data_IF_431826802495
#
_entry.id   IF_431826802495
#
_cell.length_a   1.000
_cell.length_b   1.000
_cell.length_c   1.000
_cell.angle_alpha   90.00
_cell.angle_beta   90.00
_cell.angle_gamma   90.00
#
_symmetry.space_group_name_H-M   'P 1'
#
loop_
_entity.id
_entity.type
_entity.pdbx_description
1 polymer ?
#
# COMPACT_ATOMS: atom_id res chain seq x y z
N UNK A 1 5.93 1.60 18.17
CA UNK A 1 6.48 2.01 16.76
C UNK A 1 7.29 3.65 17.50
N UNK A 2 8.59 3.33 16.71
CA UNK A 2 9.53 4.51 16.94
C UNK A 2 9.99 5.20 15.96
N UNK A 3 10.21 6.42 16.09
CA UNK A 3 10.98 7.19 14.61
C UNK A 3 11.82 6.93 14.14
N UNK A 4 13.09 5.38 14.93
CA UNK A 4 13.41 4.89 14.36
C UNK A 4 13.34 3.99 12.71
N UNK A 5 12.02 3.92 12.95
CA UNK A 5 11.58 2.69 12.03
C UNK A 5 11.05 3.50 10.56
N UNK A 6 10.40 5.03 10.77
CA UNK A 6 10.54 6.44 9.70
C UNK A 6 11.80 6.27 9.68
N UNK A 7 12.82 6.57 9.87
CA UNK A 7 14.37 6.93 9.44
C UNK A 7 14.61 5.76 8.37
N UNK A 8 14.56 4.25 9.09
CA UNK A 8 15.74 3.43 8.87
C UNK A 8 14.34 3.01 7.35
N UNK A 9 13.35 2.93 7.13
CA UNK A 9 12.63 2.31 6.14
C UNK A 9 12.55 3.54 4.89
N UNK A 10 12.14 4.82 5.22
CA UNK A 10 11.92 5.92 4.16
C UNK A 10 13.24 6.75 4.27
N UNK A 11 13.97 7.36 5.27
CA UNK A 11 15.15 8.32 5.45
C UNK A 11 13.92 9.61 5.75
N UNK A 12 13.01 9.67 6.73
CA UNK A 12 12.28 10.59 7.26
C UNK A 12 12.92 10.93 8.65
N UNK A 13 13.36 12.05 8.98
CA UNK A 13 14.14 12.37 10.15
C UNK A 13 13.03 12.31 11.65
N UNK A 14 11.19 12.66 11.02
CA UNK A 14 10.29 12.83 12.23
C UNK A 14 9.35 12.48 11.28
N UNK A 15 8.33 12.14 11.96
CA UNK A 15 6.90 12.56 11.69
C UNK A 15 6.36 13.40 11.38
N UNK A 16 5.25 13.61 10.44
CA UNK A 16 4.26 15.05 10.29
C UNK A 16 3.42 14.62 11.18
N UNK A 17 2.66 16.16 11.38
CA UNK A 17 1.55 15.88 12.62
C UNK A 17 0.35 14.93 12.22
N UNK A 18 -0.42 14.28 12.86
CA UNK A 18 -1.21 13.56 12.88
C UNK A 18 -0.91 11.93 12.06
N UNK A 19 0.19 11.67 11.86
CA UNK A 19 0.32 10.49 10.92
C UNK A 19 0.71 9.68 12.26
N UNK A 20 2.01 9.64 13.24
CA UNK A 20 1.66 8.83 14.36
C UNK A 20 0.92 7.86 14.93
N UNK A 21 -0.56 9.01 15.26
CA UNK A 21 -1.63 8.92 15.67
C UNK A 21 -2.05 7.62 14.79
N UNK A 22 -2.64 8.05 13.57
CA UNK A 22 -3.41 6.53 12.53
C UNK A 22 -2.44 5.50 12.03
N UNK A 23 -1.14 5.50 12.57
CA UNK A 23 -0.13 4.78 12.04
C UNK A 23 -0.33 4.02 13.49
N UNK A 24 -0.88 4.17 14.55
CA UNK A 24 -0.20 3.87 16.02
C UNK A 24 -1.67 2.86 15.76
N UNK A 25 -2.81 3.44 15.43
CA UNK A 25 -4.51 2.94 15.73
C UNK A 25 -3.93 1.66 14.18
N UNK A 26 -3.79 1.72 13.39
CA UNK A 26 -4.06 0.65 12.18
C UNK A 26 -2.58 -0.69 12.78
N UNK A 27 -1.31 -0.24 12.93
CA UNK A 27 -0.65 -1.39 13.92
C UNK A 27 -1.36 -2.30 15.35
N UNK A 28 -2.20 -1.28 15.55
CA UNK A 28 -2.97 -1.81 16.86
C UNK A 28 -4.19 -2.78 16.40
N UNK A 29 -4.19 -2.81 15.02
CA UNK A 29 -5.33 -3.81 13.76
C UNK A 29 -6.91 -2.62 14.04
N UNK A 30 -6.63 -1.40 14.86
CA UNK A 30 -7.79 -0.71 14.33
C UNK A 30 -8.07 0.01 12.97
N UNK A 31 -9.15 0.17 12.92
CA UNK A 31 -9.80 0.99 11.62
C UNK A 31 -9.28 2.78 11.86
N UNK A 32 -9.25 3.34 10.77
CA UNK A 32 -8.96 5.00 10.50
C UNK A 32 -9.23 5.42 9.19
N UNK A 33 -9.76 6.83 9.83
CA UNK A 33 -10.29 7.28 8.77
C UNK A 33 -9.23 8.76 9.18
N UNK A 34 -8.46 9.11 7.63
CA UNK A 34 -7.13 9.47 7.59
C UNK A 34 -7.45 10.85 6.66
N UNK A 35 -7.58 12.28 6.86
CA UNK A 35 -7.73 13.25 6.40
C UNK A 35 -6.35 13.98 6.58
N UNK A 36 -5.48 14.33 5.25
CA UNK A 36 -4.23 15.09 5.14
C UNK A 36 -4.67 15.79 4.25
N UNK A 37 -4.17 17.22 4.27
CA UNK A 37 -3.67 18.17 3.20
C UNK A 37 -2.98 17.28 1.86
N UNK A 38 -2.81 17.78 1.06
CA UNK A 38 -1.86 17.43 -0.44
C UNK A 38 -0.64 17.30 -0.20
N UNK A 39 0.61 16.86 -0.18
CA UNK A 39 1.72 16.54 0.72
C UNK A 39 1.61 16.20 1.44
N UNK A 40 0.76 16.18 2.32
CA UNK A 40 1.27 16.01 4.08
C UNK A 40 1.34 14.53 4.73
N UNK A 41 2.33 13.47 3.25
CA UNK A 41 2.58 12.44 3.66
C UNK A 41 1.54 11.53 4.02
N UNK A 42 0.44 11.40 3.65
CA UNK A 42 -0.87 10.46 3.78
C UNK A 42 -0.68 8.62 3.72
N UNK A 43 0.40 8.79 2.68
CA UNK A 43 0.93 7.53 1.97
C UNK A 43 1.71 6.96 3.14
N UNK A 44 2.46 7.25 4.14
CA UNK A 44 3.12 7.11 4.64
C UNK A 44 2.18 6.10 5.57
N UNK A 45 1.36 6.53 6.27
CA UNK A 45 -0.04 6.49 6.98
C UNK A 45 -0.16 4.48 7.00
N UNK A 46 0.05 4.16 5.71
CA UNK A 46 -0.12 2.93 5.54
C UNK A 46 1.01 2.14 4.76
N UNK A 47 2.08 2.76 3.99
CA UNK A 47 3.35 2.27 4.04
C UNK A 47 4.27 1.98 4.85
N UNK A 48 4.11 2.58 6.03
CA UNK A 48 5.04 2.23 6.88
C UNK A 48 4.61 1.18 7.96
N UNK A 49 2.75 0.79 8.22
CA UNK A 49 2.38 -0.16 8.90
C UNK A 49 2.26 -1.47 8.10
N UNK A 50 2.70 -1.20 6.82
CA UNK A 50 2.78 -1.76 5.49
C UNK A 50 4.33 -3.06 6.18
N UNK A 51 5.14 -2.23 6.55
CA UNK A 51 6.67 -3.21 6.86
C UNK A 51 6.62 -4.07 8.19
N UNK A 52 5.12 -3.49 9.15
CA UNK A 52 5.33 -4.11 10.69
C UNK A 52 4.33 -5.22 10.73
N UNK A 53 3.36 -5.67 9.42
CA UNK A 53 2.28 -6.44 10.05
C UNK A 53 2.70 -7.53 8.68
N UNK A 54 2.33 -8.54 9.11
CA UNK A 54 2.89 -10.05 8.34
C UNK A 54 2.41 -10.09 6.73
N UNK A 55 1.62 -9.65 6.44
CA UNK A 55 1.14 -10.04 5.03
C UNK A 55 1.09 -9.03 3.92
N UNK A 56 0.04 -8.65 3.12
CA UNK A 56 -0.02 -7.66 2.19
C UNK A 56 -0.87 -6.30 2.38
N UNK A 57 -0.46 -5.09 2.35
CA UNK A 57 -1.15 -3.72 2.33
C UNK A 57 -1.40 -3.83 0.70
N UNK A 58 -2.88 -4.09 0.49
CA UNK A 58 -3.77 -3.83 -0.50
C UNK A 58 -4.28 -2.31 -0.41
N UNK A 59 -3.85 -1.89 -1.65
CA UNK A 59 -4.25 -0.23 -1.96
C UNK A 59 -5.20 0.26 -3.20
N UNK A 60 -6.38 0.57 -2.58
CA UNK A 60 -6.96 0.68 -3.76
C UNK A 60 -7.39 2.20 -4.37
N UNK A 61 -7.13 2.61 -5.51
CA UNK A 61 -6.43 4.02 -5.64
C UNK A 61 -7.00 4.46 -7.15
N UNK A 62 -7.63 5.26 -7.26
CA UNK A 62 -8.38 5.95 -8.79
C UNK A 62 -7.46 6.36 -9.24
N UNK A 63 -6.14 7.50 -8.99
CA UNK A 63 -5.27 7.77 -9.38
C UNK A 63 -3.96 6.71 -10.49
N UNK A 64 -3.85 6.63 -11.49
CA UNK A 64 -3.01 6.23 -12.11
C UNK A 64 -1.25 5.96 -11.99
N UNK A 65 -1.16 7.93 -12.35
CA UNK A 65 -0.41 8.66 -12.60
C UNK A 65 0.67 8.23 -10.80
N UNK A 66 -0.18 8.61 -10.17
CA UNK A 66 0.23 8.82 -8.43
C UNK A 66 0.36 6.96 -8.23
N UNK A 67 -0.75 5.79 -8.55
CA UNK A 67 0.13 4.53 -8.38
C UNK A 67 1.81 4.51 -9.11
N UNK A 68 1.60 4.67 -10.06
CA UNK A 68 3.31 4.97 -10.81
C UNK A 68 4.14 5.66 -10.13
N UNK A 69 4.21 6.84 -9.85
CA UNK A 69 5.06 7.29 -8.51
C UNK A 69 5.13 6.92 -7.33
N UNK A 70 4.16 6.54 -6.70
CA UNK A 70 4.13 5.39 -5.48
C UNK A 70 5.26 4.29 -5.61
N UNK A 71 4.95 3.34 -6.89
CA UNK A 71 5.89 2.67 -6.52
C UNK A 71 7.22 2.96 -6.98
N UNK A 72 7.41 3.31 -8.04
CA UNK A 72 9.00 4.28 -8.20
C UNK A 72 9.76 5.01 -6.62
N UNK A 73 9.14 5.09 -5.77
CA UNK A 73 9.12 5.83 -4.37
C UNK A 73 9.00 4.60 -3.80
N UNK A 74 8.61 3.40 -3.96
CA UNK A 74 8.50 2.35 -2.61
C UNK A 74 10.35 1.42 -3.20
N UNK A 75 10.21 1.37 -4.57
CA UNK A 75 11.63 0.66 -5.22
C UNK A 75 12.56 1.28 -4.66
N UNK A 76 12.40 2.33 -5.17
CA UNK A 76 13.97 3.39 -4.17
C UNK A 76 13.79 2.96 -2.91
N UNK A 77 13.34 2.42 -2.03
CA UNK A 77 13.33 2.40 -1.04
C UNK A 77 13.97 0.56 -0.59
N UNK A 78 13.47 -0.21 -1.62
CA UNK A 78 13.70 -1.48 -1.83
C UNK A 78 13.05 -1.93 -1.54
N UNK A 79 11.20 -1.16 -1.19
CA UNK A 79 10.36 -2.36 -0.63
C UNK A 79 9.53 -2.99 -1.83
N UNK A 80 9.47 -3.82 -1.72
CA UNK A 80 8.51 -4.70 -2.37
C UNK A 80 7.46 -4.12 -2.78
N UNK A 81 7.26 -3.96 -3.44
CA UNK A 81 5.71 -3.08 -4.75
C UNK A 81 5.36 -3.11 -5.73
N UNK A 82 4.32 -3.73 -6.31
CA UNK A 82 3.62 -3.62 -7.55
C UNK A 82 1.87 -2.96 -7.77
N UNK A 83 2.08 -2.83 -9.05
CA UNK A 83 0.79 -2.23 -9.24
C UNK A 83 0.07 -3.23 -10.10
N UNK A 84 -1.54 -3.19 -10.21
CA UNK A 84 -2.25 -3.62 -11.05
C UNK A 84 -3.55 -2.72 -11.56
N UNK A 85 -3.12 -1.96 -12.99
CA UNK A 85 -4.15 -1.48 -13.59
C UNK A 85 -4.56 -1.54 -15.45
N UNK A 86 -4.76 -0.83 -15.70
CA UNK A 86 -5.02 -1.21 -17.36
C UNK A 86 -4.35 -1.21 -18.24
N UNK A 87 -3.05 -0.68 -18.14
CA UNK A 87 -2.13 -0.70 -18.80
C UNK A 87 -0.68 -1.60 -18.57
N UNK A 88 -1.07 -2.32 -17.73
CA UNK A 88 -0.19 -4.19 -17.31
C UNK A 88 -0.45 -5.31 -18.21
N UNK A 89 0.32 -5.46 -19.06
CA UNK A 89 0.05 -6.93 -19.11
C UNK A 89 -0.30 -7.85 -19.23
N UNK A 90 -0.86 -8.85 -19.51
CA UNK A 90 -1.49 -10.42 -19.22
C UNK A 90 -0.20 -11.11 -18.55
N UNK A 91 1.01 -10.94 -19.03
CA UNK A 91 1.93 -11.45 -18.18
C UNK A 91 2.34 -11.26 -16.91
N UNK A 92 2.55 -9.62 -16.94
CA UNK A 92 2.65 -8.83 -15.49
C UNK A 92 1.90 -9.39 -14.64
N UNK A 93 0.23 -8.84 -15.03
CA UNK A 93 -0.49 -9.53 -14.30
C UNK A 93 -1.11 -10.54 -13.75
N UNK A 94 -0.46 -11.95 -14.34
CA UNK A 94 -0.05 -13.27 -13.74
C UNK A 94 0.91 -13.51 -12.76
N UNK A 95 2.09 -12.72 -13.35
CA UNK A 95 3.21 -12.67 -12.32
C UNK A 95 3.03 -11.64 -10.89
N UNK A 96 2.34 -11.04 -11.00
CA UNK A 96 2.04 -10.02 -9.93
C UNK A 96 0.93 -10.36 -8.97
N UNK A 97 -0.19 -11.49 -9.91
CA UNK A 97 -0.71 -12.81 -8.76
C UNK A 97 -0.05 -13.04 -7.87
N UNK A 98 1.02 -14.27 -8.77
CA UNK A 98 1.76 -15.21 -8.21
C UNK A 98 2.28 -14.91 -7.02
N UNK A 99 3.00 -13.61 -7.34
CA UNK A 99 3.77 -13.37 -6.25
C UNK A 99 2.96 -12.49 -5.04
N UNK A 100 1.91 -11.97 -5.53
CA UNK A 100 1.12 -11.81 -4.04
C UNK A 100 0.62 -12.92 -3.67
N UNK A 101 0.58 -14.01 -3.89
CA UNK A 101 -0.41 -15.14 -2.85
C UNK A 101 1.00 -15.92 -2.38
N UNK A 102 2.20 -15.63 -2.92
CA UNK A 102 3.62 -15.92 -2.22
C UNK A 102 4.25 -15.08 -1.47
N UNK A 103 3.38 -13.80 -1.20
CA UNK A 103 3.26 -12.63 -0.17
C UNK A 103 5.08 -12.24 -0.56
N UNK A 104 5.44 -11.82 -1.80
CA UNK A 104 6.40 -11.51 -1.94
C UNK A 104 6.50 -10.28 -2.48
N UNK A 105 5.40 -9.34 -2.08
CA UNK A 105 5.09 -8.54 -2.70
C UNK A 105 4.32 -7.79 -1.16
N UNK A 106 4.86 -6.73 -0.91
CA UNK A 106 5.10 -5.66 0.57
C UNK A 106 3.24 -5.22 0.52
N UNK A 107 3.13 -4.28 -0.69
CA UNK A 107 2.27 -3.48 -1.05
C UNK A 107 1.32 -3.62 -2.18
N UNK A 108 0.57 -3.82 -2.59
CA UNK A 108 -0.19 -3.71 -3.43
C UNK A 108 -1.48 -2.69 -3.96
N UNK A 109 -0.74 -1.80 -5.01
CA UNK A 109 -1.61 -1.02 -5.53
C UNK A 109 -2.37 -1.57 -6.44
N UNK A 110 -3.92 -1.20 -6.17
CA UNK A 110 -4.75 -1.73 -7.53
C UNK A 110 -5.88 -0.67 -7.97
N UNK A 111 -5.98 -0.49 -9.40
CA UNK A 111 -7.16 0.18 -9.75
C UNK A 111 -8.59 0.02 -9.12
N UNK A 112 -9.57 1.11 -9.34
CA UNK A 112 -10.79 0.73 -8.65
C UNK A 112 -11.50 -0.21 -9.53
N UNK A 113 -11.03 -0.51 -10.89
CA UNK A 113 -11.64 -0.82 -12.43
C UNK A 113 -10.88 -2.37 -11.60
N UNK A 114 -9.85 -2.81 -11.42
CA UNK A 114 -9.13 -4.08 -11.19
C UNK A 114 -9.67 -4.35 -10.29
N UNK A 115 -10.35 -3.76 -9.33
CA UNK A 115 -10.20 -4.41 -7.98
C UNK A 115 -11.87 -4.52 -7.83
N UNK A 116 -12.66 -4.27 -8.32
CA UNK A 116 -13.98 -4.93 -9.35
C UNK A 116 -14.29 -6.43 -9.87
N UNK A 117 -12.69 -6.26 -10.12
CA UNK A 117 -13.10 -7.30 -11.40
C UNK A 117 -13.37 -8.78 -10.31
N UNK A 118 -14.47 -9.59 -10.57
CA UNK A 118 -14.20 -10.88 -9.77
C UNK A 118 -13.27 -11.71 -10.17
N UNK A 119 -12.48 -12.04 -11.26
CA UNK A 119 -11.63 -12.69 -11.31
C UNK A 119 -10.28 -12.19 -9.95
N UNK A 120 -9.84 -11.26 -10.03
CA UNK A 120 -9.26 -10.65 -9.37
C UNK A 120 -9.59 -10.70 -7.90
N UNK A 121 -10.85 -10.04 -7.48
CA UNK A 121 -11.29 -10.83 -6.11
C UNK A 121 -11.03 -12.00 -5.57
N UNK A 122 -11.67 -13.09 -6.29
CA UNK A 122 -11.17 -14.42 -6.50
C UNK A 122 -10.05 -14.69 -6.14
N UNK A 123 -8.71 -14.19 -6.93
CA UNK A 123 -7.29 -14.27 -6.45
C UNK A 123 -6.80 -13.94 -5.07
N UNK A 124 -7.43 -12.78 -4.94
CA UNK A 124 -7.60 -12.13 -3.61
C UNK A 124 -7.44 -12.53 -2.33
N UNK A 125 -8.64 -13.07 -2.83
CA UNK A 125 -8.98 -14.87 -1.18
C UNK A 125 -8.00 -15.50 -1.23
N UNK A 126 -6.80 -15.54 -2.02
CA UNK A 126 -5.98 -16.59 -1.76
C UNK A 126 -4.36 -15.68 -1.52
N UNK A 127 -4.61 -14.43 -1.22
CA UNK A 127 -3.60 -13.62 -0.79
C UNK A 127 -3.26 -13.55 0.70
N UNK A 128 -2.69 -13.45 1.78
CA UNK A 128 -2.33 -12.84 2.96
C UNK A 128 -2.43 -11.34 3.10
N UNK A 129 -3.71 -10.55 3.23
CA UNK A 129 -4.09 -9.18 3.24
C UNK A 129 -3.82 -9.21 4.61
N UNK A 130 -3.21 -8.30 5.05
CA UNK A 130 -3.21 -7.38 6.38
C UNK A 130 -3.75 -6.05 6.53
N UNK A 131 -3.65 -5.27 5.67
CA UNK A 131 -4.50 -4.10 5.68
C UNK A 131 -5.04 -4.03 4.13
N UNK A 132 -6.13 -3.27 4.16
CA UNK A 132 -6.99 -2.66 3.14
C UNK A 132 -6.84 -1.46 3.24
N UNK A 133 -6.35 -0.54 2.26
CA UNK A 133 -6.35 0.93 1.86
C UNK A 133 -7.27 1.10 1.09
N UNK A 134 -8.14 2.11 0.99
CA UNK A 134 -8.97 3.34 0.20
C UNK A 134 -8.70 4.51 -0.20
N UNK A 135 -8.00 4.65 -1.06
CA UNK A 135 -7.02 5.88 -1.46
C UNK A 135 -8.14 6.81 -2.29
N UNK A 136 -8.38 8.52 -1.68
CA UNK A 136 -8.99 9.28 -2.45
C UNK A 136 -10.38 9.18 -1.95
N UNK A 137 -10.63 8.81 -0.64
CA UNK A 137 -12.11 7.81 -0.77
C UNK A 137 -13.49 9.35 -0.63
N UNK A 138 -13.27 10.03 -1.59
CA UNK A 138 -14.27 11.20 -1.18
C UNK A 138 -15.38 11.15 -2.12
#
# INVERSE_FOLDING_TARGET
>A
MTDYSVKRHFGFDHFMNGQKEVIGKIVAGESAAAIFPTGGGKSLCYQLPAMHLPGITLVVSPLLSLMKDQIEFLKSKQIPAAKLDSGISRKEYQATLQDGVQNRIKILMVSVERFKNERFRTQLKRMNVSLLVVDEAH
#
